data_IF_867112181414
#
_entry.id   IF_867112181414
#
_cell.length_a   1.000
_cell.length_b   1.000
_cell.length_c   1.000
_cell.angle_alpha   90.00
_cell.angle_beta   90.00
_cell.angle_gamma   90.00
#
_symmetry.space_group_name_H-M   'P 1'
#
loop_
_entity.id
_entity.type
_entity.pdbx_description
1 polymer ?
#
# COMPACT_ATOMS: atom_id res chain seq x y z
N UNK A 1 -11.80 -11.95 31.71
CA UNK A 1 -12.05 -11.44 30.56
C UNK A 1 -13.05 -10.64 30.35
N UNK A 2 -13.15 -9.06 30.45
CA UNK A 2 -14.35 -8.33 29.86
C UNK A 2 -14.65 -8.30 28.67
N UNK A 3 -15.70 -8.28 28.23
CA UNK A 3 -16.23 -8.77 26.64
C UNK A 3 -15.88 -7.45 26.12
N UNK A 4 -15.89 -5.96 27.02
CA UNK A 4 -15.39 -4.86 26.56
C UNK A 4 -13.94 -4.76 25.88
N UNK A 5 -13.42 -5.23 26.79
CA UNK A 5 -11.94 -5.05 26.08
C UNK A 5 -11.56 -5.80 24.98
N UNK A 6 -12.47 -6.80 24.17
CA UNK A 6 -11.92 -7.99 23.61
C UNK A 6 -12.86 -6.93 22.14
N UNK A 7 -13.73 -6.11 22.71
CA UNK A 7 -14.68 -5.41 21.36
C UNK A 7 -13.39 -3.92 21.14
N UNK A 8 -13.11 -3.30 22.02
CA UNK A 8 -12.24 -2.75 22.23
C UNK A 8 -10.91 -2.69 21.04
N UNK A 9 -10.28 -3.89 21.61
CA UNK A 9 -9.05 -4.56 20.49
C UNK A 9 -9.72 -4.91 18.97
N UNK A 10 -10.48 -5.76 19.03
CA UNK A 10 -11.36 -5.75 17.60
C UNK A 10 -11.06 -4.65 16.46
N UNK A 11 -12.39 -3.27 17.32
CA UNK A 11 -12.31 -2.16 16.84
C UNK A 11 -10.94 -1.61 16.20
N UNK A 12 -9.68 -1.96 17.32
CA UNK A 12 -8.52 -1.09 16.98
C UNK A 12 -8.24 -2.07 15.53
N UNK A 13 -8.34 -3.02 15.84
CA UNK A 13 -7.67 -4.17 14.29
C UNK A 13 -8.43 -3.08 13.20
N UNK A 14 -9.65 -3.82 13.13
CA UNK A 14 -10.42 -3.44 11.91
C UNK A 14 -10.26 -1.73 11.25
N UNK A 15 -9.74 -0.89 12.58
CA UNK A 15 -9.58 0.33 11.78
C UNK A 15 -8.06 0.75 11.34
N UNK A 16 -6.81 -0.60 12.03
CA UNK A 16 -5.95 -0.73 11.57
C UNK A 16 -5.78 -1.08 9.98
N UNK A 17 -6.72 -2.25 10.06
CA UNK A 17 -6.68 -2.89 8.32
C UNK A 17 -7.51 -1.88 7.48
N UNK A 18 -8.53 -1.47 7.73
CA UNK A 18 -8.69 -0.13 7.16
C UNK A 18 -7.83 1.03 6.59
N UNK A 19 -7.10 1.55 7.36
CA UNK A 19 -6.13 2.34 7.54
C UNK A 19 -4.69 1.83 6.17
N UNK A 20 -4.43 0.84 6.84
CA UNK A 20 -3.45 -0.30 5.88
C UNK A 20 -4.02 -0.17 4.72
N UNK A 21 -5.01 -0.83 4.58
CA UNK A 21 -5.52 -0.81 2.94
C UNK A 21 -5.64 0.69 2.23
N UNK A 22 -5.95 1.47 2.54
CA UNK A 22 -6.27 2.93 2.05
C UNK A 22 -4.86 3.65 1.81
N UNK A 23 -3.86 3.24 2.82
CA UNK A 23 -2.84 4.00 2.30
C UNK A 23 -2.06 3.01 1.29
N UNK A 24 -2.25 2.02 1.53
CA UNK A 24 -1.54 1.10 0.02
C UNK A 24 -1.99 1.10 -1.15
N UNK A 25 -3.27 1.47 -1.12
CA UNK A 25 -4.08 2.04 -2.16
C UNK A 25 -3.76 3.32 -2.81
N UNK A 26 -3.68 3.94 -2.12
CA UNK A 26 -2.89 5.65 -2.49
C UNK A 26 -1.19 5.55 -2.65
N UNK A 27 -0.32 4.93 -2.02
CA UNK A 27 1.03 4.56 -2.71
C UNK A 27 0.80 3.79 -4.36
N UNK A 28 0.41 2.89 -4.40
CA UNK A 28 0.03 2.06 -5.32
C UNK A 28 -0.11 3.10 -6.71
N UNK A 29 -1.33 3.89 -6.22
CA UNK A 29 -1.69 4.63 -7.38
C UNK A 29 -0.79 5.46 -8.04
N UNK A 30 -0.03 6.35 -6.81
CA UNK A 30 0.69 7.12 -7.00
C UNK A 30 1.88 6.78 -7.83
N UNK A 31 2.45 5.63 -7.50
CA UNK A 31 3.38 4.84 -8.44
C UNK A 31 2.97 4.64 -9.55
N UNK A 32 1.94 4.16 -10.19
CA UNK A 32 1.37 3.78 -11.37
C UNK A 32 1.35 5.33 -12.50
N UNK A 33 0.70 6.06 -11.69
CA UNK A 33 0.74 7.39 -11.72
C UNK A 33 1.97 7.63 -12.93
N UNK A 34 3.73 8.16 -11.86
CA UNK A 34 5.00 8.53 -11.61
C UNK A 34 5.25 7.56 -13.01
N UNK A 35 4.88 6.48 -12.87
CA UNK A 35 6.01 5.23 -14.06
C UNK A 35 4.87 5.84 -15.44
N UNK A 36 3.79 6.04 -15.31
CA UNK A 36 3.33 6.27 -17.02
C UNK A 36 3.68 7.90 -16.99
N UNK A 37 3.55 8.63 -16.48
CA UNK A 37 4.39 9.94 -16.65
C UNK A 37 5.58 9.87 -17.47
N UNK A 38 6.36 9.32 -17.02
CA UNK A 38 7.79 8.74 -17.28
C UNK A 38 7.77 7.72 -18.39
N UNK A 39 6.83 7.13 -18.92
CA UNK A 39 6.68 6.33 -19.67
C UNK A 39 7.25 4.82 -19.59
N UNK A 40 7.40 4.78 -18.62
CA UNK A 40 8.09 3.23 -17.95
C UNK A 40 7.03 1.77 -17.51
N UNK A 41 6.16 2.02 -18.55
CA UNK A 41 4.69 1.17 -18.67
C UNK A 41 5.40 -0.17 -18.26
N UNK A 42 6.88 -0.76 -18.41
CA UNK A 42 7.50 -2.28 -18.40
C UNK A 42 8.15 -2.30 -16.81
N UNK A 43 7.83 -1.33 -15.99
CA UNK A 43 8.57 -1.57 -14.36
C UNK A 43 6.63 -1.17 -13.78
N UNK A 44 5.86 -0.70 -14.47
CA UNK A 44 4.82 -0.69 -14.41
C UNK A 44 4.01 -2.02 -13.95
N UNK A 45 4.41 -2.79 -15.18
CA UNK A 45 4.23 -4.20 -15.05
C UNK A 45 4.89 -5.45 -14.15
N UNK A 46 6.34 -5.10 -13.74
CA UNK A 46 7.13 -5.47 -13.28
C UNK A 46 6.86 -4.75 -11.84
N UNK A 47 5.99 -4.14 -11.47
CA UNK A 47 6.19 -3.45 -10.54
C UNK A 47 4.87 -4.14 -9.51
N UNK A 48 3.90 -5.00 -10.54
CA UNK A 48 2.88 -5.23 -10.16
C UNK A 48 2.67 -6.46 -9.71
N UNK A 49 3.88 -7.74 -10.47
CA UNK A 49 4.07 -8.65 -10.29
C UNK A 49 5.32 -8.99 -9.16
N UNK A 50 6.11 -8.10 -9.02
CA UNK A 50 7.07 -8.35 -8.03
C UNK A 50 6.96 -7.10 -7.19
N UNK A 51 7.28 -7.40 -5.62
CA UNK A 51 6.92 -6.54 -4.53
C UNK A 51 8.35 -6.23 -3.94
N UNK A 52 9.51 -7.16 -4.21
CA UNK A 52 10.60 -6.17 -3.73
C UNK A 52 11.16 -5.39 -4.87
N UNK A 53 10.57 -5.28 -6.55
CA UNK A 53 10.98 -4.56 -7.16
C UNK A 53 10.31 -3.27 -7.25
N UNK A 54 8.62 -3.36 -6.51
CA UNK A 54 7.62 -2.36 -6.19
C UNK A 54 8.14 -1.71 -5.15
N UNK A 55 8.55 -2.04 -3.96
CA UNK A 55 9.34 -1.59 -2.70
C UNK A 55 10.61 -0.80 -3.50
N UNK A 56 11.31 -0.95 -4.06
CA UNK A 56 12.73 -0.26 -4.73
C UNK A 56 11.98 0.89 -5.19
N UNK A 57 10.84 0.81 -6.13
CA UNK A 57 10.42 1.86 -7.36
C UNK A 57 9.65 2.50 -5.67
N UNK A 58 9.06 2.28 -4.86
CA UNK A 58 8.67 3.24 -4.14
C UNK A 58 9.70 3.97 -3.03
N UNK A 59 10.73 3.26 -2.46
CA UNK A 59 11.80 4.31 -2.22
C UNK A 59 12.70 4.62 -3.48
N UNK A 60 12.92 4.94 -4.57
CA UNK A 60 13.43 5.72 -5.95
C UNK A 60 12.18 7.15 -6.00
N UNK A 61 10.91 6.67 -6.02
CA UNK A 61 9.97 8.07 -5.79
C UNK A 61 9.57 8.57 -3.94
N UNK A 62 10.32 7.71 -3.48
CA UNK A 62 9.79 8.74 -2.10
C UNK A 62 8.36 8.12 -1.60
N UNK A 63 7.73 7.52 -2.07
CA UNK A 63 6.43 6.99 -1.54
C UNK A 63 6.36 5.47 -0.27
#
# INVERSE_FOLDING_TARGET
>A
MCTAIRDMVKNGEKRGEERGEKRGEERSARLALLLAERNRIGDLKKASEDKEYRNKLFQEFGI
#
